data_IF_833636677853
#
_entry.id   IF_833636677853
#
_cell.length_a   1.000
_cell.length_b   1.000
_cell.length_c   1.000
_cell.angle_alpha   90.00
_cell.angle_beta   90.00
_cell.angle_gamma   90.00
#
_symmetry.space_group_name_H-M   'P 1'
#
loop_
_entity.id
_entity.type
_entity.pdbx_description
1 polymer ?
#
# COMPACT_ATOMS: atom_id res chain seq x y z
N UNK A 1 29.09 -1.81 19.89
CA UNK A 1 28.30 -1.45 21.14
C UNK A 1 27.43 -0.22 21.22
N UNK A 2 28.65 1.05 21.36
CA UNK A 2 27.17 2.08 20.99
C UNK A 2 26.14 2.66 19.42
N UNK A 3 26.42 1.92 18.84
CA UNK A 3 25.51 1.99 17.54
C UNK A 3 24.23 0.90 17.62
N UNK A 4 24.22 0.13 18.47
CA UNK A 4 23.50 -0.62 18.76
C UNK A 4 22.43 -0.69 20.14
N UNK A 5 23.10 -0.12 20.96
CA UNK A 5 22.24 1.22 21.50
C UNK A 5 21.66 1.94 21.28
N UNK A 6 22.26 2.91 20.25
CA UNK A 6 21.54 3.92 19.82
C UNK A 6 20.22 3.24 18.98
N UNK A 7 20.32 2.54 18.26
CA UNK A 7 19.74 1.53 17.54
C UNK A 7 18.37 0.99 18.32
N UNK A 8 18.60 0.20 19.62
CA UNK A 8 17.64 -0.35 20.30
C UNK A 8 16.76 1.14 20.97
N UNK A 9 17.49 2.39 21.52
CA UNK A 9 16.59 3.47 21.94
C UNK A 9 16.03 4.21 21.15
N UNK A 10 16.27 4.05 19.62
CA UNK A 10 15.77 4.84 18.67
C UNK A 10 14.16 3.50 17.74
N UNK A 11 14.28 2.46 18.54
CA UNK A 11 12.94 1.72 18.11
C UNK A 11 12.19 1.97 19.08
N UNK A 12 12.79 1.86 20.07
CA UNK A 12 11.65 2.04 21.41
C UNK A 12 11.25 3.07 21.03
N UNK A 13 12.08 4.53 21.09
CA UNK A 13 11.17 5.72 20.77
C UNK A 13 9.86 5.63 19.94
N UNK A 14 10.34 5.13 18.88
CA UNK A 14 9.79 5.07 18.02
C UNK A 14 8.25 3.98 18.08
N UNK A 15 8.20 3.02 18.39
CA UNK A 15 7.47 2.22 19.15
C UNK A 15 6.39 2.96 20.27
N UNK A 16 7.04 3.91 20.87
CA UNK A 16 6.29 4.29 21.91
C UNK A 16 5.51 5.44 21.01
N UNK A 17 5.84 6.50 20.88
CA UNK A 17 5.37 7.38 19.26
C UNK A 17 4.26 6.81 18.24
N UNK A 18 4.39 5.51 17.42
CA UNK A 18 3.38 5.03 17.16
C UNK A 18 2.32 4.04 18.05
N UNK A 19 2.99 3.91 19.00
CA UNK A 19 1.57 3.55 19.81
C UNK A 19 0.70 4.57 20.36
N UNK A 20 1.45 5.64 20.85
CA UNK A 20 0.33 6.71 20.86
C UNK A 20 -0.52 7.12 19.90
N UNK A 21 0.41 7.34 18.96
CA UNK A 21 -0.54 7.55 17.54
C UNK A 21 -1.70 6.76 17.10
N UNK A 22 -1.70 5.54 17.13
CA UNK A 22 -2.60 4.35 17.01
C UNK A 22 -3.61 4.64 18.22
N UNK A 23 -3.41 5.04 19.44
CA UNK A 23 -4.32 4.78 20.46
C UNK A 23 -5.17 6.50 20.34
N UNK A 24 -4.51 7.49 20.10
CA UNK A 24 -4.97 8.77 19.21
C UNK A 24 -5.94 8.55 18.06
N UNK A 25 -5.67 7.40 17.18
CA UNK A 25 -6.43 7.19 15.57
C UNK A 25 -7.53 6.33 16.28
N UNK A 26 -7.50 5.31 17.13
CA UNK A 26 -8.35 4.26 17.77
C UNK A 26 -9.62 5.29 18.52
N UNK A 27 -9.25 6.47 19.43
CA UNK A 27 -9.96 7.27 19.91
C UNK A 27 -10.83 8.15 19.26
N UNK A 28 -10.36 8.71 18.17
CA UNK A 28 -10.22 9.34 17.22
C UNK A 28 -11.78 8.93 16.47
N UNK A 29 -11.26 7.56 15.72
CA UNK A 29 -12.27 6.59 15.63
C UNK A 29 -14.04 6.39 16.19
N UNK A 30 -13.35 5.97 17.67
CA UNK A 30 -14.63 5.73 18.91
C UNK A 30 -15.20 7.62 18.90
N UNK A 31 -14.60 8.72 19.21
CA UNK A 31 -15.64 10.15 19.82
C UNK A 31 -15.17 10.94 18.46
N UNK A 32 -16.09 11.10 18.25
CA UNK A 32 -16.27 12.07 16.45
C UNK A 32 -15.77 13.10 16.76
N UNK A 33 -15.62 14.10 18.05
CA UNK A 33 -15.41 15.28 18.83
C UNK A 33 -14.19 16.24 18.55
N UNK A 34 -12.93 15.33 18.66
CA UNK A 34 -11.59 15.87 19.19
C UNK A 34 -10.42 16.22 18.09
N UNK A 35 -10.96 17.52 17.61
CA UNK A 35 -10.68 18.35 16.21
C UNK A 35 -8.67 18.31 17.00
N UNK A 36 -8.67 19.00 17.73
CA UNK A 36 -7.15 19.28 18.21
C UNK A 36 -6.12 17.89 18.65
N UNK A 37 -6.84 16.66 18.28
CA UNK A 37 -6.36 15.37 18.69
C UNK A 37 -5.58 14.78 17.48
N UNK A 38 -6.33 15.32 16.52
CA UNK A 38 -5.99 14.97 15.09
C UNK A 38 -4.38 15.64 14.51
N UNK A 39 -4.62 16.71 14.74
CA UNK A 39 -3.60 17.94 14.44
C UNK A 39 -1.66 17.28 15.14
N UNK A 40 -2.32 17.06 16.99
CA UNK A 40 -1.33 16.38 17.13
C UNK A 40 -0.92 15.04 16.89
N UNK A 41 -1.16 14.04 16.34
CA UNK A 41 -1.14 12.80 15.49
C UNK A 41 -0.23 13.52 14.23
N UNK A 42 -1.04 14.10 13.19
CA UNK A 42 -0.23 14.49 12.21
C UNK A 42 1.47 15.01 12.91
N UNK A 43 1.54 15.42 13.94
CA UNK A 43 2.61 16.16 14.10
C UNK A 43 3.53 15.01 14.69
N UNK A 44 2.68 13.98 15.20
CA UNK A 44 3.57 12.63 15.83
C UNK A 44 3.92 11.82 14.26
N UNK A 45 3.49 11.73 13.39
CA UNK A 45 3.64 10.67 11.87
C UNK A 45 4.92 11.46 11.54
N UNK A 46 4.81 12.72 11.44
CA UNK A 46 6.31 13.82 11.02
C UNK A 46 7.39 13.35 12.18
N UNK A 47 7.14 13.31 13.29
CA UNK A 47 8.61 13.40 14.43
C UNK A 47 8.78 11.47 14.00
N UNK A 48 7.62 10.40 13.52
CA UNK A 48 8.24 9.56 13.14
C UNK A 48 9.07 8.84 11.87
N UNK A 49 8.70 10.06 11.21
CA UNK A 49 9.83 9.87 10.32
C UNK A 49 10.77 9.97 9.88
N UNK A 50 10.98 11.09 10.67
CA UNK A 50 12.83 12.13 11.51
C UNK A 50 13.38 10.78 12.12
N UNK A 51 12.90 9.71 13.22
CA UNK A 51 12.86 8.94 14.01
C UNK A 51 13.54 7.71 12.84
N UNK A 52 12.33 7.35 12.10
CA UNK A 52 12.99 6.20 11.46
C UNK A 52 14.01 6.53 10.10
N UNK A 53 14.11 7.59 9.66
CA UNK A 53 15.24 8.21 8.91
C UNK A 53 16.56 7.99 9.70
N UNK A 54 16.66 8.20 10.80
CA UNK A 54 17.87 8.24 12.05
C UNK A 54 18.07 6.62 11.71
N UNK A 55 16.76 5.78 11.78
CA UNK A 55 17.51 4.59 12.08
C UNK A 55 17.82 3.58 11.04
N UNK A 56 17.38 3.82 9.62
CA UNK A 56 18.13 3.65 8.26
C UNK A 56 19.40 4.20 8.21
N UNK A 57 19.90 5.20 9.03
CA UNK A 57 21.05 6.40 8.14
C UNK A 57 21.82 5.51 9.77
N UNK A 58 21.76 4.96 10.49
CA UNK A 58 22.53 4.52 11.57
C UNK A 58 22.92 3.09 11.48
N UNK A 59 21.83 2.27 10.55
CA UNK A 59 21.88 1.36 10.37
C UNK A 59 23.12 0.92 9.10
N UNK A 60 22.91 1.58 7.77
CA UNK A 60 23.91 2.02 6.76
C UNK A 60 25.03 2.11 7.39
N UNK A 61 25.15 3.48 8.56
CA UNK A 61 26.94 3.61 8.33
C UNK A 61 27.02 2.37 9.25
N UNK A 62 26.65 1.55 10.20
CA UNK A 62 27.10 0.55 10.89
C UNK A 62 27.18 -0.75 9.80
N UNK A 63 26.32 -1.35 8.87
CA UNK A 63 26.26 -2.46 8.01
C UNK A 63 27.45 -2.14 6.89
N UNK A 64 27.73 -0.84 6.25
CA UNK A 64 28.75 -0.60 5.37
C UNK A 64 27.77 -0.86 4.11
N UNK A 65 26.67 -1.69 3.94
CA UNK A 65 25.93 -1.47 3.13
C UNK A 65 24.49 -0.80 2.90
N UNK A 66 23.49 -1.11 2.08
CA UNK A 66 22.21 -0.40 2.40
C UNK A 66 21.17 -1.08 2.58
N UNK A 67 20.50 -0.65 3.72
CA UNK A 67 19.82 -1.73 5.31
C UNK A 67 18.45 -1.51 3.93
N UNK A 68 19.14 -3.01 3.39
CA UNK A 68 17.85 -3.52 2.16
C UNK A 68 17.80 -4.85 2.05
N UNK A 69 18.51 -5.44 3.15
CA UNK A 69 19.31 -7.19 3.03
C UNK A 69 18.05 -8.27 3.77
N UNK A 70 17.21 -7.74 4.71
CA UNK A 70 16.50 -8.18 6.16
C UNK A 70 15.08 -8.20 5.75
N UNK A 71 14.12 -8.75 5.91
CA UNK A 71 12.79 -8.73 5.98
C UNK A 71 12.38 -7.25 6.78
N UNK A 72 13.17 -7.14 8.13
CA UNK A 72 12.76 -6.25 9.03
C UNK A 72 13.17 -5.00 8.41
N UNK A 73 14.70 -5.23 7.72
CA UNK A 73 15.23 -4.06 7.37
C UNK A 73 14.15 -3.49 5.86
N UNK A 74 13.67 -4.27 5.20
CA UNK A 74 12.61 -3.63 4.28
C UNK A 74 11.69 -3.51 4.39
N UNK A 75 10.95 -3.54 5.81
CA UNK A 75 10.10 -3.58 6.21
C UNK A 75 9.60 -2.02 6.85
N UNK A 76 10.59 -1.52 7.51
CA UNK A 76 11.37 -0.67 7.92
C UNK A 76 11.13 0.78 6.28
N UNK A 77 11.99 0.24 5.31
CA UNK A 77 12.12 1.35 4.47
C UNK A 77 10.86 0.77 3.50
N UNK A 78 10.16 0.39 3.13
CA UNK A 78 8.69 0.33 3.41
C UNK A 78 8.14 1.28 3.94
N UNK A 79 7.90 1.04 5.01
CA UNK A 79 7.41 2.16 6.48
C UNK A 79 7.64 3.42 6.44
N UNK A 80 8.88 3.72 6.13
CA UNK A 80 9.39 5.01 5.31
C UNK A 80 9.06 5.50 4.30
N UNK A 81 8.82 4.81 3.01
CA UNK A 81 8.19 5.05 1.78
C UNK A 81 6.87 5.45 2.19
N UNK A 82 5.73 4.99 2.57
CA UNK A 82 4.91 5.25 3.14
C UNK A 82 4.73 7.15 3.52
N UNK A 83 5.27 7.03 4.69
CA UNK A 83 5.71 8.43 5.43
C UNK A 83 5.85 9.27 4.81
N UNK A 84 7.08 9.17 3.67
CA UNK A 84 7.40 10.39 2.81
C UNK A 84 6.64 10.54 2.10
N UNK A 85 5.38 9.30 1.53
CA UNK A 85 3.77 9.50 0.46
C UNK A 85 3.18 10.53 1.47
N UNK A 86 2.95 10.21 2.82
CA UNK A 86 1.80 10.85 3.50
C UNK A 86 2.62 12.49 3.75
N UNK A 87 3.96 12.71 4.29
CA UNK A 87 4.46 13.87 4.59
C UNK A 87 4.56 14.48 2.98
N UNK A 88 4.80 14.54 2.14
CA UNK A 88 4.76 15.09 0.71
C UNK A 88 3.68 16.41 0.58
N UNK A 89 2.41 16.08 0.36
CA UNK A 89 1.16 17.00 0.66
C UNK A 89 1.20 17.49 1.98
N UNK A 90 1.85 17.94 3.30
CA UNK A 90 1.67 18.51 4.55
C UNK A 90 2.37 19.30 4.08
N UNK A 91 4.00 19.46 3.23
CA UNK A 91 4.28 20.72 3.10
C UNK A 91 3.79 21.48 1.88
N UNK A 92 2.78 21.04 0.87
CA UNK A 92 2.45 21.79 0.28
C UNK A 92 1.50 22.93 0.65
N UNK A 93 1.13 22.61 2.01
CA UNK A 93 -0.21 23.07 2.75
C UNK A 93 -1.73 23.27 1.95
N UNK A 94 -1.57 22.33 1.49
CA UNK A 94 -2.85 21.67 1.20
C UNK A 94 -3.33 20.36 1.99
N UNK A 95 -4.62 20.75 2.83
CA UNK A 95 -5.14 19.63 3.66
C UNK A 95 -5.49 18.22 2.25
N UNK A 96 -4.96 17.49 1.89
CA UNK A 96 -5.08 16.38 0.87
C UNK A 96 -5.55 15.55 1.27
N UNK A 97 -6.67 15.02 0.60
CA UNK A 97 -7.40 13.83 1.13
C UNK A 97 -6.34 12.23 0.54
N UNK A 98 -5.53 12.82 0.14
CA UNK A 98 -4.55 11.99 0.09
C UNK A 98 -3.76 11.00 1.38
N UNK A 99 -3.61 11.96 2.43
CA UNK A 99 -2.90 12.09 3.53
C UNK A 99 -3.62 11.40 4.46
N UNK A 100 -4.93 11.84 4.56
CA UNK A 100 -6.00 10.91 5.54
C UNK A 100 -6.38 9.40 4.78
N UNK A 101 -5.79 9.04 3.67
CA UNK A 101 -6.39 7.80 3.10
C UNK A 101 -4.89 6.93 3.24
N UNK A 102 -3.81 7.69 3.06
CA UNK A 102 -2.50 6.74 3.49
C UNK A 102 -2.17 6.50 4.95
N UNK A 103 -2.57 7.18 5.84
CA UNK A 103 -2.47 7.63 6.98
C UNK A 103 -1.88 6.14 7.69
N UNK A 104 -3.53 5.51 7.65
CA UNK A 104 -3.42 4.54 8.40
C UNK A 104 -2.55 3.54 7.91
N UNK A 105 -2.24 3.11 6.56
CA UNK A 105 -1.40 2.25 6.19
C UNK A 105 0.12 2.45 6.76
N UNK A 106 -0.01 4.04 6.64
CA UNK A 106 1.85 3.83 7.15
C UNK A 106 1.51 4.04 8.44
N UNK A 107 0.82 4.22 9.06
CA UNK A 107 0.99 3.90 11.21
C UNK A 107 0.95 2.15 11.35
N UNK A 108 0.17 1.29 10.37
CA UNK A 108 0.25 -0.19 10.48
C UNK A 108 1.47 -0.54 10.01
N UNK A 109 2.42 0.19 9.09
CA UNK A 109 3.59 -0.23 8.83
C UNK A 109 4.77 0.07 9.63
N UNK A 110 4.47 1.52 10.11
CA UNK A 110 5.53 1.47 11.55
C UNK A 110 4.86 1.13 12.35
N UNK A 111 3.85 0.49 12.70
CA UNK A 111 3.16 -0.17 14.42
C UNK A 111 4.79 -1.46 13.66
N UNK A 112 3.68 -2.20 12.71
CA UNK A 112 4.60 -3.64 12.60
C UNK A 112 6.19 -3.58 12.33
N UNK A 113 7.01 -2.83 12.06
CA UNK A 113 8.01 -2.49 11.92
C UNK A 113 9.12 -2.46 13.25
N UNK A 114 8.03 -1.37 13.96
CA UNK A 114 8.73 -1.35 15.18
C UNK A 114 7.75 -1.98 16.66
N UNK A 115 7.44 -2.79 16.32
CA UNK A 115 6.70 -3.68 17.62
C UNK A 115 7.81 -4.87 17.82
N UNK A 116 8.96 -5.35 17.81
CA UNK A 116 9.49 -5.98 17.49
C UNK A 116 9.53 -7.41 17.84
N UNK A 117 8.23 -7.73 16.78
CA UNK A 117 7.70 -8.94 17.18
C UNK A 117 8.81 -9.65 15.64
N UNK A 118 9.54 -8.86 14.66
CA UNK A 118 10.32 -9.47 13.43
C UNK A 118 11.90 -9.42 14.50
N UNK A 119 12.37 -9.04 15.79
CA UNK A 119 13.34 -8.74 16.43
C UNK A 119 14.47 -10.10 16.82
N UNK A 120 13.01 -11.35 16.57
CA UNK A 120 13.03 -12.74 17.11
C UNK A 120 14.44 -13.52 15.70
N UNK A 121 14.23 -12.86 14.77
CA UNK A 121 14.82 -13.13 13.37
C UNK A 121 16.49 -12.55 13.24
N UNK A 122 16.67 -11.44 14.03
CA UNK A 122 18.08 -11.10 14.61
C UNK A 122 19.31 -11.74 14.52
N UNK A 123 19.25 -13.44 14.22
CA UNK A 123 20.30 -14.03 13.52
C UNK A 123 21.15 -13.02 12.21
N UNK A 124 21.81 -12.34 12.41
CA UNK A 124 22.64 -11.82 11.44
C UNK A 124 23.56 -12.66 10.74
N UNK A 125 22.63 -13.87 10.24
CA UNK A 125 24.09 -14.82 8.87
C UNK A 125 24.63 -13.91 7.89
N UNK A 126 25.61 -14.23 7.97
CA UNK A 126 26.68 -13.42 7.48
C UNK A 126 26.32 -13.24 5.79
N UNK A 127 26.12 -12.20 5.39
CA UNK A 127 25.32 -12.22 4.37
C UNK A 127 26.27 -13.00 2.79
N UNK A 128 25.35 -13.59 2.07
CA UNK A 128 25.49 -14.64 1.18
C UNK A 128 26.28 -13.78 0.39
N UNK A 129 27.48 -14.20 -0.26
CA UNK A 129 28.12 -13.37 -1.18
C UNK A 129 27.61 -12.65 -2.62
N UNK A 130 26.21 -13.32 -2.84
CA UNK A 130 25.21 -12.92 -3.69
C UNK A 130 24.87 -11.50 -3.59
N UNK A 131 24.81 -10.94 -2.28
CA UNK A 131 24.33 -9.91 -1.91
C UNK A 131 25.20 -8.34 -2.20
N UNK A 132 26.41 -8.84 -2.57
CA UNK A 132 27.19 -8.09 -2.77
C UNK A 132 27.57 -6.99 -4.27
N UNK A 133 26.29 -7.56 -4.57
CA UNK A 133 26.19 -6.69 -6.32
C UNK A 133 25.46 -5.44 -6.07
N UNK A 134 25.99 -4.32 -7.39
CA UNK A 134 24.92 -3.23 -7.39
C UNK A 134 23.77 -3.52 -7.79
N UNK A 135 23.45 -4.53 -8.77
CA UNK A 135 22.48 -5.41 -9.25
C UNK A 135 21.36 -5.30 -7.74
N UNK A 136 21.54 -6.24 -6.79
CA UNK A 136 20.43 -6.71 -5.98
C UNK A 136 20.21 -5.13 -5.52
N UNK A 137 20.81 -4.14 -5.28
CA UNK A 137 20.73 -2.71 -4.62
C UNK A 137 19.55 -2.35 -5.19
N UNK A 138 19.93 -2.03 -6.57
CA UNK A 138 19.00 -1.64 -7.74
C UNK A 138 17.76 -2.69 -7.87
N UNK A 139 17.65 -3.78 -7.56
CA UNK A 139 16.36 -4.66 -7.38
C UNK A 139 15.33 -4.54 -6.42
N UNK A 140 16.00 -4.52 -5.45
CA UNK A 140 15.37 -4.27 -3.96
C UNK A 140 14.70 -3.23 -3.87
N UNK A 141 15.50 -2.15 -4.03
CA UNK A 141 14.83 -0.84 -3.61
C UNK A 141 14.01 -0.44 -4.51
N UNK A 142 14.03 -0.56 -5.87
CA UNK A 142 12.90 -0.54 -6.92
C UNK A 142 12.08 -1.49 -6.66
N UNK A 143 11.67 -2.74 -6.33
CA UNK A 143 10.52 -3.61 -6.05
C UNK A 143 10.11 -3.01 -4.65
N UNK A 144 10.95 -2.40 -3.79
CA UNK A 144 10.02 -2.22 -2.66
C UNK A 144 9.26 -0.46 -2.69
N UNK A 145 10.06 -0.03 -3.44
CA UNK A 145 9.65 1.66 -4.15
C UNK A 145 8.30 0.98 -4.65
N UNK A 146 8.57 0.73 -5.68
CA UNK A 146 7.43 0.10 -6.62
C UNK A 146 6.16 -0.34 -5.87
N UNK A 147 6.53 -1.58 -4.65
CA UNK A 147 5.11 -2.07 -4.01
C UNK A 147 4.69 -0.81 -3.45
N UNK A 148 5.31 -0.03 -2.63
CA UNK A 148 4.69 1.26 -1.80
C UNK A 148 4.09 2.19 -2.61
N UNK A 149 4.32 2.48 -3.88
CA UNK A 149 3.62 3.22 -4.88
C UNK A 149 2.18 2.46 -4.99
N UNK A 150 2.48 1.20 -5.66
CA UNK A 150 1.72 -0.04 -5.97
C UNK A 150 -0.07 0.33 -4.79
N UNK A 151 0.57 0.02 -3.76
CA UNK A 151 -0.36 0.31 -2.51
C UNK A 151 -0.80 1.25 -2.07
N UNK A 152 -0.14 2.12 -2.20
CA UNK A 152 -0.53 3.77 -2.11
C UNK A 152 -1.43 3.67 -3.20
N UNK A 153 -1.47 3.53 -4.04
CA UNK A 153 -2.68 4.19 -5.80
C UNK A 153 -3.42 3.11 -5.21
N UNK A 154 -3.27 1.80 -5.35
CA UNK A 154 -4.50 0.85 -5.10
C UNK A 154 -5.20 1.00 -3.22
N UNK A 155 -4.74 2.01 -2.40
CA UNK A 155 -5.41 2.19 -1.35
C UNK A 155 -6.46 3.38 -1.80
N UNK A 156 -5.87 4.69 -2.72
CA UNK A 156 -6.80 5.67 -3.49
C UNK A 156 -7.89 4.71 -4.22
N UNK A 157 -7.65 3.91 -4.80
CA UNK A 157 -8.99 2.96 -5.45
C UNK A 157 -9.93 2.57 -4.61
N UNK A 158 -9.60 2.19 -3.42
CA UNK A 158 -10.23 1.45 -2.40
C UNK A 158 -11.33 2.51 -1.78
N UNK A 159 -10.46 3.29 -2.17
CA UNK A 159 -11.39 4.80 -1.09
C UNK A 159 -12.44 5.22 -2.15
N UNK A 160 -12.04 5.22 -3.36
CA UNK A 160 -12.99 5.83 -4.51
C UNK A 160 -14.40 4.56 -4.25
N UNK A 161 -13.54 2.99 -4.40
CA UNK A 161 -14.97 2.06 -4.57
C UNK A 161 -15.97 2.37 -2.89
N UNK A 162 -15.32 2.74 -1.71
CA UNK A 162 -16.23 2.74 -0.95
C UNK A 162 -17.04 3.83 -1.10
N UNK A 163 -16.87 4.82 -1.41
CA UNK A 163 -17.50 5.73 -1.71
C UNK A 163 -18.85 5.52 -3.24
N UNK A 164 -17.93 5.10 -3.52
CA UNK A 164 -19.16 4.75 -4.93
C UNK A 164 -20.04 3.35 -4.57
N UNK A 165 -20.12 2.26 -3.85
CA UNK A 165 -20.70 1.15 -3.21
C UNK A 165 -22.12 2.08 -1.93
N UNK A 166 -20.95 2.94 -1.20
CA UNK A 166 -22.16 4.00 -0.42
C UNK A 166 -23.04 4.53 -1.30
N UNK A 167 -22.42 5.08 -2.18
CA UNK A 167 -24.09 5.56 -2.94
C UNK A 167 -25.09 5.01 -3.24
N UNK A 168 -24.48 3.84 -4.47
CA UNK A 168 -25.91 3.13 -4.69
C UNK A 168 -26.21 1.79 -3.47
N UNK A 169 -25.39 1.86 -2.35
CA UNK A 169 -26.66 1.33 -0.97
C UNK A 169 -27.55 2.75 -0.72
N UNK A 170 -27.23 3.72 -0.88
CA UNK A 170 -28.12 5.13 -0.13
C UNK A 170 -29.13 5.31 -1.15
N UNK A 171 -28.86 5.17 -2.77
CA UNK A 171 -30.09 5.01 -3.61
C UNK A 171 -30.96 3.66 -3.73
N UNK A 172 -30.25 2.24 -3.59
CA UNK A 172 -30.91 1.33 -3.24
C UNK A 172 -32.04 1.33 -1.77
N UNK A 173 -31.79 2.24 -0.88
CA UNK A 173 -32.73 2.16 0.32
C UNK A 173 -33.75 3.20 0.01
N UNK A 174 -33.42 4.40 -0.57
CA UNK A 174 -34.28 5.03 -0.75
C UNK A 174 -35.66 4.32 -1.73
N UNK A 175 -34.80 3.49 -2.59
CA UNK A 175 -35.75 3.11 -3.53
C UNK A 175 -36.56 1.82 -2.59
N UNK A 176 -35.99 1.17 -2.19
CA UNK A 176 -36.71 0.14 -1.46
C UNK A 176 -38.09 0.47 -0.29
N UNK A 177 -38.07 1.94 0.43
CA UNK A 177 -38.79 2.29 0.51
C UNK A 177 -40.14 3.10 -0.33
N UNK A 178 -39.74 2.69 -1.32
CA UNK A 178 -41.33 2.38 -2.67
C UNK A 178 -41.37 1.55 -2.91
N UNK A 179 -40.77 0.86 -3.27
CA UNK A 179 -40.62 -0.98 -3.47
C UNK A 179 -40.43 -1.99 -2.61
N UNK A 180 -41.51 -1.97 -1.57
CA UNK A 180 -41.80 -2.70 -0.51
C UNK A 180 -43.44 -3.64 -1.17
N UNK A 181 -42.64 -4.03 -2.56
CA UNK A 181 -43.40 -5.25 -3.07
C UNK A 181 -42.38 -5.81 -4.00
N UNK A 182 -42.10 -7.31 -3.02
CA UNK A 182 -41.74 -8.19 -3.76
C UNK A 182 -41.03 -8.22 -5.22
N UNK A 183 -40.25 -8.78 -5.23
CA UNK A 183 -39.44 -9.89 -5.53
C UNK A 183 -37.79 -10.28 -5.26
N UNK A 184 -37.63 -11.80 -5.10
CA UNK A 184 -36.18 -12.32 -4.82
C UNK A 184 -35.56 -12.13 -5.35
N UNK A 185 -33.97 -11.61 -5.00
CA UNK A 185 -32.68 -12.51 -5.41
C UNK A 185 -32.75 -12.84 -7.19
N UNK A 186 -32.22 -12.07 -7.86
CA UNK A 186 -31.51 -12.57 -9.16
C UNK A 186 -30.13 -11.68 -9.30
N UNK A 187 -29.41 -12.33 -8.60
CA UNK A 187 -28.03 -11.53 -9.49
C UNK A 187 -27.10 -11.82 -10.50
N UNK A 188 -27.98 -11.49 -11.58
CA UNK A 188 -27.72 -12.70 -12.84
C UNK A 188 -28.06 -11.78 -14.39
N UNK A 189 -28.12 -10.48 -14.06
CA UNK A 189 -27.96 -9.38 -15.86
C UNK A 189 -27.60 -8.00 -15.54
N UNK A 190 -26.66 -7.68 -15.52
CA UNK A 190 -26.30 -5.95 -15.52
C UNK A 190 -26.60 -5.80 -16.87
N UNK A 191 -27.90 -5.36 -17.12
CA UNK A 191 -28.40 -4.90 -18.87
C UNK A 191 -27.59 -3.55 -18.99
N UNK A 192 -26.52 -3.95 -20.01
CA UNK A 192 -25.98 -2.93 -21.12
C UNK A 192 -26.88 -2.38 -22.48
N UNK A 193 -28.18 -2.05 -21.83
CA UNK A 193 -28.97 -1.25 -23.29
C UNK A 193 -30.15 -0.51 -22.26
N UNK A 194 -29.84 0.58 -22.06
CA UNK A 194 -30.56 2.01 -22.16
C UNK A 194 -30.21 3.34 -22.13
N UNK A 195 -28.69 3.93 -22.86
CA UNK A 195 -28.39 4.94 -22.41
C UNK A 195 -28.39 5.96 -23.26
N UNK A 196 -28.86 5.44 -24.65
CA UNK A 196 -29.95 6.28 -25.89
C UNK A 196 -30.74 6.94 -26.08
N UNK A 197 -31.96 6.85 -25.26
CA UNK A 197 -33.16 7.02 -25.59
C UNK A 197 -33.49 8.62 -24.54
N UNK A 198 -33.19 8.70 -23.24
CA UNK A 198 -33.09 9.48 -22.46
C UNK A 198 -32.58 11.14 -22.80
N UNK A 199 -32.15 11.74 -23.46
CA UNK A 199 -31.56 12.64 -23.49
C UNK A 199 -32.34 13.87 -23.46
N UNK A 200 -33.57 13.72 -23.43
CA UNK A 200 -34.86 14.99 -23.37
C UNK A 200 -35.64 14.69 -22.41
N UNK A 201 -35.71 14.59 -21.16
CA UNK A 201 -36.20 14.02 -20.24
C UNK A 201 -35.48 13.76 -18.77
N UNK A 202 -34.96 15.20 -17.78
CA UNK A 202 -34.76 15.27 -16.64
C UNK A 202 -33.96 16.17 -16.44
N UNK A 203 -34.42 17.21 -16.69
CA UNK A 203 -33.26 18.51 -15.60
C UNK A 203 -33.91 18.69 -14.57
N UNK A 204 -33.59 17.34 -13.61
CA UNK A 204 -34.03 17.61 -12.52
C UNK A 204 -32.95 17.55 -11.08
N UNK A 205 -32.69 18.76 -10.75
CA UNK A 205 -32.02 19.68 -9.48
C UNK A 205 -30.40 19.08 -9.40
N UNK A 206 -29.16 19.87 -10.02
CA UNK A 206 -28.07 19.32 -9.56
C UNK A 206 -28.13 19.66 -8.24
N UNK A 207 -28.15 18.76 -7.16
CA UNK A 207 -27.54 19.27 -5.86
C UNK A 207 -26.27 19.68 -5.61
N UNK A 208 -25.80 20.81 -5.03
CA UNK A 208 -24.61 21.31 -4.65
C UNK A 208 -23.37 20.19 -4.38
N UNK A 209 -24.24 18.98 -3.96
CA UNK A 209 -23.43 17.77 -2.56
C UNK A 209 -23.24 17.16 -3.61
N UNK A 210 -23.50 16.92 -4.99
CA UNK A 210 -23.06 16.35 -5.47
C UNK A 210 -21.87 16.45 -6.09
N UNK A 211 -21.86 17.89 -7.08
CA UNK A 211 -20.43 18.41 -7.67
C UNK A 211 -19.06 18.10 -7.11
N UNK A 212 -18.91 18.87 -5.28
CA UNK A 212 -17.99 18.48 -5.19
C UNK A 212 -17.97 16.53 -4.46
N UNK A 213 -18.36 15.87 -4.51
CA UNK A 213 -17.90 14.06 -4.98
C UNK A 213 -17.60 14.31 -6.16
N UNK A 214 -18.42 14.54 -7.07
CA UNK A 214 -17.55 14.19 -8.33
C UNK A 214 -16.26 14.63 -8.71
N UNK A 215 -16.48 15.49 -8.50
CA UNK A 215 -14.42 16.20 -8.32
C UNK A 215 -13.94 15.40 -7.17
N UNK A 216 -14.20 15.20 -6.18
CA UNK A 216 -13.14 14.15 -5.59
C UNK A 216 -13.01 12.67 -6.08
N UNK A 217 -13.85 12.18 -6.58
CA UNK A 217 -14.31 10.70 -7.30
C UNK A 217 -12.92 10.99 -8.38
N UNK A 218 -13.28 12.07 -9.27
CA UNK A 218 -12.29 12.05 -10.26
C UNK A 218 -10.97 12.74 -10.15
N UNK A 219 -10.90 13.26 -8.79
CA UNK A 219 -9.33 13.43 -8.29
C UNK A 219 -8.88 12.30 -8.34
N UNK A 220 -9.60 11.31 -6.94
CA UNK A 220 -9.07 10.02 -6.57
C UNK A 220 -8.74 8.96 -7.71
N UNK A 221 -9.21 9.01 -8.64
CA UNK A 221 -9.31 8.24 -9.83
C UNK A 221 -7.74 8.65 -10.87
N UNK A 222 -7.39 10.13 -10.52
CA UNK A 222 -6.94 10.37 -11.44
C UNK A 222 -5.30 9.99 -10.38
N UNK A 223 -5.32 10.62 -9.12
CA UNK A 223 -4.29 10.31 -8.59
C UNK A 223 -3.68 8.87 -8.60
N UNK A 224 -4.86 7.85 -8.14
CA UNK A 224 -4.64 6.22 -8.29
C UNK A 224 -4.00 6.18 -9.51
N UNK A 225 -4.49 6.75 -10.37
CA UNK A 225 -4.16 5.97 -11.84
C UNK A 225 -2.14 6.73 -12.36
N UNK A 226 -2.22 7.64 -11.92
CA UNK A 226 -0.65 8.65 -11.99
C UNK A 226 0.61 7.24 -10.74
N UNK A 227 -0.56 7.65 -9.69
CA UNK A 227 0.90 6.68 -8.52
C UNK A 227 0.65 5.58 -8.96
N UNK A 228 -0.07 4.14 -9.25
CA UNK A 228 -0.31 2.91 -10.04
C UNK A 228 1.04 2.79 -11.10
N UNK A 229 0.40 3.63 -12.12
CA UNK A 229 1.50 4.06 -13.06
C UNK A 229 3.04 4.02 -13.23
N UNK A 230 3.30 4.99 -12.26
CA UNK A 230 4.79 4.96 -11.43
C UNK A 230 5.45 3.95 -10.83
N UNK A 231 4.00 3.61 -10.02
CA UNK A 231 4.55 2.06 -9.36
C UNK A 231 4.76 1.25 -9.80
N UNK A 232 4.07 1.02 -11.11
CA UNK A 232 4.20 -0.30 -12.42
C UNK A 232 5.74 0.09 -13.07
N UNK A 233 6.05 1.02 -13.32
CA UNK A 233 7.53 1.73 -14.02
C UNK A 233 8.26 0.92 -12.79
N UNK A 234 8.45 0.71 -11.52
CA UNK A 234 9.46 0.64 -10.45
C UNK A 234 9.34 -0.83 -10.35
N UNK A 235 8.10 -1.82 -10.47
CA UNK A 235 7.91 -2.85 -10.33
C UNK A 235 8.87 -3.26 -11.56
N UNK A 236 8.52 -2.65 -12.82
CA UNK A 236 8.73 -3.63 -13.98
C UNK A 236 10.54 -3.31 -13.85
N UNK A 237 10.98 -2.08 -13.41
CA UNK A 237 12.39 -2.22 -13.46
C UNK A 237 13.24 -3.13 -12.14
N UNK A 238 12.51 -3.38 -11.36
CA UNK A 238 12.80 -4.44 -10.25
C UNK A 238 13.13 -5.77 -10.65
N UNK A 239 11.44 -6.17 -11.35
CA UNK A 239 11.66 -7.32 -12.09
C UNK A 239 12.82 -7.55 -13.13
N UNK A 240 13.14 -6.81 -13.43
CA UNK A 240 13.86 -6.61 -15.53
C UNK A 240 15.58 -6.67 -14.53
N UNK A 241 15.74 -5.85 -12.98
CA UNK A 241 17.34 -6.14 -13.00
C UNK A 241 17.48 -7.04 -11.80
N UNK A 242 16.38 -7.45 -11.24
CA UNK A 242 16.44 -9.18 -10.43
C UNK A 242 16.42 -10.30 -11.35
N UNK A 243 15.75 -10.41 -12.79
CA UNK A 243 16.61 -11.41 -13.37
C UNK A 243 17.65 -10.81 -13.86
N UNK A 244 18.21 -10.35 -13.71
CA UNK A 244 19.98 -9.74 -14.57
C UNK A 244 20.42 -10.31 -13.37
N UNK A 245 20.38 -10.15 -11.91
CA UNK A 245 20.78 -10.20 -10.57
C UNK A 245 21.35 -12.09 -10.59
N UNK A 246 19.73 -12.70 -11.05
CA UNK A 246 19.48 -14.15 -10.78
C UNK A 246 20.34 -14.99 -11.33
N UNK A 247 20.65 -14.44 -12.65
CA UNK A 247 21.48 -14.84 -13.72
C UNK A 247 23.11 -14.99 -12.83
N UNK A 248 23.37 -13.96 -12.36
CA UNK A 248 24.60 -13.24 -11.66
C UNK A 248 24.40 -14.75 -10.83
N UNK A 249 23.96 -14.47 -9.89
CA UNK A 249 24.00 -15.10 -8.71
C UNK A 249 24.16 -16.83 -8.76
N UNK A 250 23.09 -16.94 -9.74
CA UNK A 250 23.00 -18.37 -9.70
C UNK A 250 22.68 -19.20 -11.08
N UNK A 251 22.90 -18.39 -11.72
CA UNK A 251 23.35 -18.87 -13.81
C UNK A 251 21.75 -18.90 -14.43
N UNK A 252 20.95 -18.31 -13.75
CA UNK A 252 19.76 -18.49 -14.32
C UNK A 252 18.70 -17.23 -14.11
N UNK A 253 18.19 -16.91 -15.22
CA UNK A 253 17.43 -14.91 -15.51
C UNK A 253 15.88 -15.88 -14.16
N UNK A 254 15.27 -16.85 -14.17
CA UNK A 254 14.39 -17.05 -13.29
C UNK A 254 14.19 -18.83 -13.09
N UNK A 255 13.61 -18.47 -11.81
CA UNK A 255 13.72 -20.01 -11.14
C UNK A 255 11.91 -20.62 -10.42
N UNK A 256 11.09 -19.77 -11.02
CA UNK A 256 9.82 -19.99 -10.23
C UNK A 256 9.88 -19.84 -8.97
N UNK A 257 10.60 -19.30 -8.31
CA UNK A 257 10.14 -19.66 -6.56
C UNK A 257 9.17 -19.30 -6.68
N UNK A 258 8.41 -19.15 -5.55
CA UNK A 258 7.13 -18.77 -4.91
C UNK A 258 7.47 -16.85 -5.03
N UNK A 259 8.38 -16.67 -4.71
CA UNK A 259 8.73 -14.73 -4.34
C UNK A 259 8.38 -14.23 -5.67
N UNK A 260 9.34 -14.86 -6.51
CA UNK A 260 9.45 -14.59 -8.37
C UNK A 260 7.84 -14.83 -8.69
N UNK A 261 7.05 -15.63 -8.33
CA UNK A 261 5.43 -15.88 -9.13
C UNK A 261 5.05 -15.39 -8.59
N UNK A 262 4.80 -14.57 -7.49
CA UNK A 262 3.68 -14.02 -6.85
C UNK A 262 4.27 -12.45 -7.13
N UNK A 263 5.18 -12.05 -7.67
CA UNK A 263 6.17 -11.00 -8.10
C UNK A 263 5.23 -10.33 -9.59
N UNK A 264 5.45 -11.56 -10.34
CA UNK A 264 4.61 -11.68 -11.75
C UNK A 264 3.16 -11.45 -11.73
N UNK A 265 2.70 -12.36 -11.01
CA UNK A 265 1.51 -12.18 -10.56
C UNK A 265 0.78 -11.03 -10.10
N UNK A 266 1.19 -10.12 -9.55
CA UNK A 266 1.12 -8.58 -8.85
C UNK A 266 1.48 -7.51 -10.04
N UNK A 267 2.55 -7.83 -11.31
CA UNK A 267 2.91 -6.97 -12.32
C UNK A 267 1.78 -7.52 -13.32
N UNK A 268 1.04 -8.62 -13.69
CA UNK A 268 0.03 -9.11 -14.09
C UNK A 268 -1.01 -8.40 -14.12
N UNK A 269 -1.35 -8.18 -12.63
CA UNK A 269 -2.69 -7.45 -12.06
C UNK A 269 -2.88 -6.26 -12.44
N UNK A 270 -1.59 -5.64 -12.07
CA UNK A 270 -1.49 -4.16 -12.65
C UNK A 270 -1.32 -4.01 -14.32
N UNK A 271 -1.03 -5.05 -15.05
CA UNK A 271 -0.91 -4.50 -16.18
C UNK A 271 -2.38 -4.95 -16.59
N UNK A 272 -3.26 -5.57 -16.58
CA UNK A 272 -4.46 -5.87 -16.69
C UNK A 272 -5.58 -4.53 -16.15
N UNK A 273 -4.64 -4.01 -14.62
CA UNK A 273 -5.31 -2.79 -14.68
C UNK A 273 -5.12 -1.71 -15.44
N UNK A 274 -4.01 -1.37 -15.54
CA UNK A 274 -3.30 -0.30 -16.71
C UNK A 274 -4.14 -0.54 -18.16
N UNK A 275 -4.04 -1.67 -18.45
CA UNK A 275 -5.04 -2.09 -19.29
C UNK A 275 -6.88 -1.87 -19.65
N UNK A 276 -7.52 -1.94 -18.45
CA UNK A 276 -8.36 -1.87 -18.33
C UNK A 276 -9.06 0.16 -18.32
N UNK A 277 -8.03 0.53 -17.93
CA UNK A 277 -7.88 2.08 -18.02
C UNK A 277 -7.76 2.62 -19.22
N UNK A 278 -7.08 2.43 -20.53
CA UNK A 278 -7.26 2.14 -21.49
C UNK A 278 -8.23 2.12 -22.55
N UNK A 279 -9.50 1.50 -21.86
CA UNK A 279 -10.52 1.34 -22.42
C UNK A 279 -11.48 2.01 -22.05
N UNK A 280 -12.26 2.53 -22.50
CA UNK A 280 -13.27 3.84 -22.06
C UNK A 280 -14.54 3.32 -21.58
N UNK A 281 -15.40 1.67 -21.21
CA UNK A 281 -16.02 1.52 -20.64
C UNK A 281 -15.59 0.86 -19.68
N UNK A 282 -14.71 0.11 -19.03
CA UNK A 282 -13.79 -0.11 -18.26
C UNK A 282 -13.46 0.87 -16.95
N UNK A 283 -13.89 2.14 -17.69
CA UNK A 283 -13.11 3.75 -17.04
C UNK A 283 -13.62 3.59 -15.34
N UNK A 284 -13.12 3.54 -14.22
CA UNK A 284 -13.95 3.84 -12.81
C UNK A 284 -14.10 3.21 -12.55
N UNK A 285 -15.20 2.22 -12.01
CA UNK A 285 -15.79 1.16 -10.68
C UNK A 285 -14.50 -0.15 -11.18
N UNK A 286 -14.53 -0.42 -12.06
CA UNK A 286 -14.14 -1.94 -12.80
C UNK A 286 -12.60 -1.72 -12.84
N UNK A 287 -12.13 -0.76 -13.12
CA UNK A 287 -10.53 -0.21 -12.78
C UNK A 287 -10.44 -0.08 -11.74
N UNK A 288 -11.11 -0.16 -10.10
CA UNK A 288 -10.74 0.05 -8.93
C UNK A 288 -11.31 -1.09 -8.60
N UNK A 289 -11.98 -2.07 -8.77
CA UNK A 289 -11.94 -3.45 -8.42
C UNK A 289 -10.70 -4.10 -8.52
N UNK A 290 -10.38 -3.95 -9.68
CA UNK A 290 -8.93 -4.49 -10.43
C UNK A 290 -7.59 -4.51 -9.57
N UNK A 291 -7.46 -2.96 -9.37
CA UNK A 291 -6.76 -2.53 -8.03
C UNK A 291 -7.03 -2.51 -6.82
N UNK A 292 -7.95 -3.19 -6.21
CA UNK A 292 -8.20 -3.48 -4.94
C UNK A 292 -8.19 -4.95 -4.60
N UNK A 293 -7.88 -5.97 -5.89
CA UNK A 293 -7.37 -6.97 -5.95
C UNK A 293 -5.97 -6.66 -6.04
N UNK A 294 -5.64 -6.17 -6.24
CA UNK A 294 -3.54 -5.72 -6.70
C UNK A 294 -3.58 -5.51 -4.94
N UNK A 295 -4.35 -5.07 -4.55
CA UNK A 295 -4.06 -4.97 -2.93
C UNK A 295 -3.94 -5.48 -2.08
N UNK A 296 -4.47 -6.51 -2.44
CA UNK A 296 -4.65 -7.74 -1.59
C UNK A 296 -3.43 -8.98 -2.22
N UNK A 297 -3.06 -8.77 -3.29
CA UNK A 297 -2.13 -9.69 -3.56
C UNK A 297 -0.78 -8.86 -3.53
N UNK A 298 -0.51 -7.60 -3.37
CA UNK A 298 0.47 -6.98 -2.73
C UNK A 298 1.00 -7.63 -1.34
N UNK A 299 -0.08 -7.59 -0.44
CA UNK A 299 0.30 -7.84 0.98
C UNK A 299 0.54 -9.45 1.11
N UNK A 300 -0.12 -10.20 0.63
CA UNK A 300 -0.31 -12.10 0.02
C UNK A 300 1.65 -11.96 -0.75
N UNK A 301 2.05 -11.51 -0.89
CA UNK A 301 3.35 -11.23 -2.08
C UNK A 301 4.10 -11.22 -0.86
N UNK A 302 3.83 -9.80 -0.15
CA UNK A 302 4.95 -9.14 0.58
C UNK A 302 5.11 -10.04 2.18
N UNK A 303 4.03 -10.17 2.73
CA UNK A 303 4.10 -10.83 3.81
C UNK A 303 3.96 -12.65 3.84
N UNK A 304 2.70 -12.99 3.02
CA UNK A 304 2.51 -14.64 2.88
C UNK A 304 3.49 -15.21 2.54
N UNK A 305 4.22 -14.93 1.40
CA UNK A 305 5.55 -15.78 0.60
C UNK A 305 6.42 -15.89 1.59
N UNK A 306 6.93 -14.79 2.27
CA UNK A 306 8.12 -14.74 3.22
C UNK A 306 7.61 -15.66 4.29
N UNK A 307 6.03 -16.06 4.91
CA UNK A 307 5.43 -17.06 5.86
C UNK A 307 6.05 -18.55 5.49
N UNK A 308 6.09 -19.12 4.02
CA UNK A 308 5.75 -19.74 3.53
C UNK A 308 7.14 -20.88 3.55
N UNK A 309 8.34 -20.08 3.92
CA UNK A 309 9.91 -20.39 3.97
C UNK A 309 9.86 -21.48 2.83
N UNK A 310 9.88 -21.10 1.46
CA UNK A 310 10.58 -21.83 0.64
C UNK A 310 10.83 -20.72 -0.44
N UNK A 311 11.92 -21.60 -0.77
CA UNK A 311 12.71 -21.03 -2.30
C UNK A 311 14.16 -20.19 -1.75
N UNK A 312 14.86 -19.80 -2.35
CA UNK A 312 16.08 -19.12 -2.18
C UNK A 312 16.14 -17.91 -2.03
N UNK A 313 14.96 -17.27 -1.79
CA UNK A 313 14.34 -15.86 -1.88
C UNK A 313 14.61 -15.98 -0.29
N UNK A 314 13.73 -16.94 0.63
CA UNK A 314 13.16 -16.93 2.00
C UNK A 314 13.94 -16.56 3.31
N UNK A 315 13.89 -14.97 3.95
CA UNK A 315 14.76 -14.09 4.48
C UNK A 315 14.43 -14.57 6.06
N UNK A 316 13.06 -14.93 6.04
CA UNK A 316 12.65 -15.05 7.85
C UNK A 316 11.70 -16.29 7.49
N UNK A 317 12.00 -17.13 7.92
CA UNK A 317 11.05 -18.54 8.53
C UNK A 317 10.46 -18.17 9.89
N UNK A 318 9.46 -18.39 10.41
CA UNK A 318 8.97 -18.45 11.48
C UNK A 318 9.32 -19.83 11.61
N UNK A 319 9.86 -20.69 12.83
CA UNK A 319 10.16 -21.51 13.20
C UNK A 319 9.28 -22.17 13.69
N UNK A 320 8.38 -22.46 12.81
CA UNK A 320 6.96 -23.55 13.98
C UNK A 320 7.64 -24.68 14.85
N UNK A 321 7.96 -23.85 16.02
CA UNK A 321 8.26 -25.34 16.67
C UNK A 321 7.45 -26.21 17.19
N UNK A 322 7.23 -27.18 15.68
CA UNK A 322 6.75 -28.55 15.97
C UNK A 322 6.65 -29.37 17.65
N UNK A 323 5.89 -28.88 18.47
CA UNK A 323 5.58 -29.93 19.80
C UNK A 323 5.21 -30.79 19.37
#
# INVERSE_FOLDING_TARGET
MMFSTLEHILTHICFSIVSIIITIHLITFLVDEIVKVYDSSEKGMIMTFFCITGLLITRWIYSRHFPLSDLYESLIFLSWSFSLIHIVPYFKKNPNLLSTIIGPSAIFTQGFATSGLLTEIHESTILVPALQSEWLIMHVSMMILGYAALLCGSLLSVSLLVITVRKKRKIFATSNHLVNLNESFFFGKIEYMNERSNIFQNTSFFSPKNYYRSQLIQQLDYWSYRVISLGFLFLTIGILSGAVWANEAWGSYWSWDPKETWAFITWIVFAIYLHTRTNRKLKGTNSAIVASIGFLIIWLCYFGVNLLGIGLHSYGSFILTSN
#
